data_IF_121095412063
#
_entry.id   IF_121095412063
#
_cell.length_a   1.000
_cell.length_b   1.000
_cell.length_c   1.000
_cell.angle_alpha   90.00
_cell.angle_beta   90.00
_cell.angle_gamma   90.00
#
_symmetry.space_group_name_H-M   'P 1'
#
loop_
_entity.id
_entity.type
_entity.pdbx_description
1 polymer ?
#
# COMPACT_ATOMS: atom_id res chain seq x y z
N UNK A 1 -22.00 -0.92 0.84
CA UNK A 1 -20.54 -1.37 0.96
C UNK A 1 -19.65 -1.10 0.34
N UNK A 2 -18.60 -0.36 1.58
CA UNK A 2 -17.25 0.22 1.09
C UNK A 2 -15.98 -0.83 0.69
N UNK A 3 -15.33 0.07 -0.03
CA UNK A 3 -14.00 -1.04 -0.84
C UNK A 3 -12.79 0.31 -0.27
N UNK A 4 -11.86 -0.47 -0.04
CA UNK A 4 -10.87 -0.01 -0.16
C UNK A 4 -9.92 -0.68 -0.95
N UNK A 5 -9.19 -0.12 -1.86
CA UNK A 5 -7.81 -0.70 -2.84
C UNK A 5 -7.05 -0.26 -2.62
N UNK A 6 -5.69 -1.10 -2.44
CA UNK A 6 -4.62 -1.01 -2.31
C UNK A 6 -3.32 -1.31 -3.11
N UNK A 7 -3.15 -0.30 -3.56
CA UNK A 7 -1.91 -0.84 -4.39
C UNK A 7 -0.80 -0.53 -4.22
N UNK A 8 0.07 -1.95 -4.09
CA UNK A 8 1.57 -1.65 -4.00
C UNK A 8 2.37 -2.37 -4.75
N UNK A 9 3.91 -1.69 -5.02
CA UNK A 9 4.33 -3.06 -5.93
C UNK A 9 5.19 -4.22 -5.02
N UNK A 10 5.15 -5.39 -6.31
CA UNK A 10 5.86 -6.79 -5.50
C UNK A 10 6.92 -6.39 -4.84
N UNK A 11 6.74 -7.79 -3.96
CA UNK A 11 8.07 -8.13 -2.86
C UNK A 11 8.40 -6.70 -2.12
N UNK A 12 7.64 -5.82 -1.66
CA UNK A 12 7.97 -4.86 -0.75
C UNK A 12 7.37 -5.46 0.55
N UNK A 13 6.13 -5.90 0.56
CA UNK A 13 6.23 -6.15 1.99
C UNK A 13 5.03 -7.65 2.03
N UNK A 14 5.87 -7.95 3.67
CA UNK A 14 5.87 -9.41 3.61
C UNK A 14 4.00 -9.40 4.05
N UNK A 15 3.46 -11.05 3.71
CA UNK A 15 2.10 -11.15 3.75
C UNK A 15 1.58 -10.87 4.93
N UNK A 16 2.34 -10.69 6.09
CA UNK A 16 1.97 -10.50 7.54
C UNK A 16 1.71 -9.09 7.62
N UNK A 17 2.68 -8.31 6.93
CA UNK A 17 2.27 -6.90 6.99
C UNK A 17 0.97 -6.45 6.00
N UNK A 18 0.90 -7.17 5.04
CA UNK A 18 -0.33 -7.16 4.08
C UNK A 18 -1.73 -7.22 5.35
N UNK A 19 -1.66 -8.23 5.90
CA UNK A 19 -2.83 -8.64 6.57
C UNK A 19 -2.71 -7.51 7.31
N UNK A 20 -1.85 -6.86 8.37
CA UNK A 20 -1.82 -5.78 9.01
C UNK A 20 -2.78 -4.87 8.29
N UNK A 21 -1.99 -4.27 6.97
CA UNK A 21 -3.02 -3.38 6.44
C UNK A 21 -4.67 -3.30 6.27
N UNK A 22 -4.92 -4.83 5.77
CA UNK A 22 -5.70 -4.84 5.94
C UNK A 22 -7.45 -4.83 7.49
N UNK A 23 -6.20 -5.52 8.30
CA UNK A 23 -7.17 -4.77 9.97
C UNK A 23 -6.91 -3.26 10.08
N UNK A 24 -6.10 -2.69 9.39
CA UNK A 24 -5.71 -1.79 10.16
C UNK A 24 -6.80 -0.56 9.25
N UNK A 25 -6.87 -0.50 7.99
CA UNK A 25 -7.74 -0.18 7.23
C UNK A 25 -9.03 -0.21 7.46
N UNK A 26 -9.32 -1.58 7.69
CA UNK A 26 -11.02 -2.00 7.96
C UNK A 26 -11.14 -0.91 9.58
N UNK A 27 -10.17 -0.83 10.00
CA UNK A 27 -10.48 -0.23 11.62
C UNK A 27 -10.40 1.07 11.61
N UNK A 28 -10.10 1.88 10.67
CA UNK A 28 -9.97 2.98 10.37
C UNK A 28 -11.55 3.56 9.52
N UNK A 29 -11.69 2.10 8.83
CA UNK A 29 -13.49 2.57 8.46
C UNK A 29 -14.38 2.76 8.88
N UNK A 30 -14.38 1.33 10.00
CA UNK A 30 -15.55 1.29 11.06
C UNK A 30 -15.06 2.32 12.01
N UNK A 31 -14.31 3.12 11.91
CA UNK A 31 -14.23 4.14 13.13
C UNK A 31 -15.17 5.23 12.75
N UNK A 32 -15.32 5.30 11.17
CA UNK A 32 -16.16 6.35 10.78
C UNK A 32 -17.57 5.88 10.43
N UNK A 33 -17.93 4.69 9.84
CA UNK A 33 -19.19 3.95 9.27
C UNK A 33 -19.73 3.13 10.55
N UNK A 34 -19.38 2.61 11.19
CA UNK A 34 -20.00 2.13 12.80
C UNK A 34 -19.50 0.67 12.22
N UNK A 35 -19.51 -0.11 13.71
CA UNK A 35 -19.10 -1.28 13.55
C UNK A 35 -19.68 -2.46 13.09
N UNK A 36 -21.16 -2.49 12.87
CA UNK A 36 -21.96 -2.72 12.20
C UNK A 36 -21.45 -3.35 10.56
N UNK A 37 -20.87 -2.37 10.30
CA UNK A 37 -20.33 -2.40 8.55
C UNK A 37 -19.11 -2.76 9.18
N UNK A 38 -18.91 -3.71 9.91
CA UNK A 38 -17.56 -4.14 9.56
C UNK A 38 -17.44 -5.67 8.46
N UNK A 39 -18.40 -6.60 8.78
CA UNK A 39 -18.76 -7.41 7.54
C UNK A 39 -18.90 -7.07 6.20
N UNK A 40 -19.29 -6.03 5.96
CA UNK A 40 -19.29 -6.11 4.48
C UNK A 40 -18.41 -5.10 4.15
N UNK A 41 -17.16 -4.79 4.93
CA UNK A 41 -16.26 -3.38 4.65
C UNK A 41 -14.89 -4.19 4.00
N UNK A 42 -14.43 -4.04 2.78
CA UNK A 42 -13.40 -5.26 1.98
C UNK A 42 -12.32 -3.92 1.99
N UNK A 43 -11.31 -4.66 1.91
CA UNK A 43 -9.64 -3.82 2.04
C UNK A 43 -9.49 -5.10 0.86
N UNK A 44 -8.63 -4.58 0.08
CA UNK A 44 -8.19 -5.63 -1.39
C UNK A 44 -6.84 -5.26 -1.91
N UNK A 45 -5.86 -5.71 -1.31
CA UNK A 45 -4.22 -5.70 -1.90
C UNK A 45 -4.18 -6.05 -3.30
N UNK A 46 -3.46 -4.97 -4.09
CA UNK A 46 -3.32 -5.67 -5.70
C UNK A 46 -1.99 -5.36 -5.47
N UNK A 47 -0.74 -6.29 -6.02
CA UNK A 47 0.50 -6.08 -6.18
C UNK A 47 1.22 -5.76 -7.81
N UNK A 48 1.48 -4.71 -7.52
CA UNK A 48 1.84 -4.55 -9.20
C UNK A 48 3.31 -5.18 -9.34
N UNK A 49 3.81 -5.96 -10.41
CA UNK A 49 4.64 -6.22 -10.99
C UNK A 49 5.88 -5.08 -10.86
N UNK A 50 6.82 -5.68 -9.95
CA UNK A 50 8.56 -4.79 -10.39
C UNK A 50 8.55 -4.50 -12.06
N UNK A 51 8.46 -3.04 -12.18
CA UNK A 51 8.77 -2.41 -13.40
C UNK A 51 7.47 -2.21 -14.03
N UNK A 52 6.26 -2.41 -13.56
CA UNK A 52 4.81 -2.39 -13.98
C UNK A 52 3.90 -0.91 -13.39
N UNK A 53 5.41 -0.48 -12.96
CA UNK A 53 4.87 0.98 -11.87
C UNK A 53 5.54 2.19 -12.38
N UNK A 54 5.37 3.41 -12.93
CA UNK A 54 5.55 4.47 -13.41
C UNK A 54 5.87 5.47 -12.93
N UNK A 55 6.70 6.49 -12.69
CA UNK A 55 6.89 7.60 -11.88
C UNK A 55 7.82 8.75 -12.81
N UNK A 56 6.54 9.33 -13.51
CA UNK A 56 7.30 10.53 -14.49
C UNK A 56 7.74 9.99 -15.57
N UNK A 57 7.23 9.01 -16.22
CA UNK A 57 7.40 7.78 -16.98
C UNK A 57 8.95 6.89 -16.91
N UNK A 58 9.26 6.61 -15.97
CA UNK A 58 10.45 6.12 -15.64
C UNK A 58 9.55 4.47 -14.76
N UNK A 59 9.68 3.37 -14.93
CA UNK A 59 9.48 2.46 -14.56
C UNK A 59 10.39 2.23 -13.25
N UNK A 60 9.61 1.92 -11.91
CA UNK A 60 9.78 1.57 -10.82
C UNK A 60 10.08 0.64 -10.31
N UNK A 61 11.24 -0.07 -9.53
CA UNK A 61 11.54 -1.58 -9.45
C UNK A 61 11.32 -1.62 -7.81
N UNK A 62 11.20 -3.10 -7.87
CA UNK A 62 10.74 -3.65 -5.92
C UNK A 62 12.07 -2.75 -5.18
N UNK A 63 13.49 -3.27 -5.93
CA UNK A 63 14.57 -2.85 -5.39
C UNK A 63 14.72 -1.65 -4.92
N UNK A 64 14.82 -0.50 -6.11
CA UNK A 64 14.18 0.64 -5.55
C UNK A 64 13.68 1.35 -4.22
N UNK A 65 12.46 0.50 -4.21
CA UNK A 65 10.82 0.94 -3.27
C UNK A 65 12.02 0.59 -2.11
N UNK A 66 12.54 -0.76 -2.14
CA UNK A 66 13.00 -1.26 -0.66
C UNK A 66 14.14 0.00 -0.34
N UNK A 67 15.03 0.37 -1.25
CA UNK A 67 15.99 1.17 -1.23
C UNK A 67 15.58 2.93 -0.72
N UNK A 68 14.77 3.02 -1.16
CA UNK A 68 13.92 4.12 -0.55
C UNK A 68 13.28 4.12 0.71
N UNK A 69 12.66 2.77 1.11
CA UNK A 69 11.99 2.69 2.73
C UNK A 69 13.35 2.50 3.24
N UNK A 70 14.68 2.07 3.46
CA UNK A 70 15.74 1.62 3.62
C UNK A 70 16.18 3.17 3.98
N UNK A 71 16.26 3.99 3.33
CA UNK A 71 17.27 5.53 3.60
C UNK A 71 16.14 6.31 3.87
N UNK A 72 15.02 6.42 3.62
CA UNK A 72 14.00 7.41 3.68
C UNK A 72 14.18 8.97 3.12
N UNK A 73 15.49 9.01 2.74
CA UNK A 73 15.61 10.53 2.53
C UNK A 73 16.00 10.95 0.73
N UNK A 74 16.36 9.71 0.26
CA UNK A 74 16.13 9.86 -1.32
C UNK A 74 14.97 10.18 -2.10
N UNK A 75 14.11 10.04 -1.59
CA UNK A 75 12.31 10.82 -1.57
C UNK A 75 11.78 12.29 -1.25
N UNK A 76 12.96 12.75 0.11
CA UNK A 76 12.82 14.04 0.11
C UNK A 76 13.59 14.82 -0.62
N UNK A 77 14.62 14.24 -1.03
CA UNK A 77 15.69 15.15 -2.65
C UNK A 77 15.31 15.01 -3.75
N UNK A 78 14.25 14.19 -3.66
CA UNK A 78 13.84 14.28 -5.18
C UNK A 78 12.59 15.16 -5.49
N UNK A 79 12.39 15.14 -3.84
CA UNK A 79 11.23 16.81 -3.88
C UNK A 79 11.52 18.03 -4.05
N UNK A 80 12.94 18.43 -2.95
CA UNK A 80 13.52 19.66 -3.00
C UNK A 80 13.94 20.11 -4.93
#
# INVERSE_FOLDING_TARGET
>A
MPMVNVRLIEGVFTPTQKQEMIRKLTDAMVSIEGENMRQVTWVVIDEVKSGDWGLGGKPLTTNAVKELAAEGRQFRNMES
#
